data_IF_993171475354
#
_entry.id   IF_993171475354
#
_cell.length_a   1.000
_cell.length_b   1.000
_cell.length_c   1.000
_cell.angle_alpha   90.00
_cell.angle_beta   90.00
_cell.angle_gamma   90.00
#
_symmetry.space_group_name_H-M   'P 1'
#
loop_
_entity.id
_entity.type
_entity.pdbx_description
1 polymer ?
#
# COMPACT_ATOMS: atom_id res chain seq x y z
N UNK A 1 -25.68 -16.41 -19.85
CA UNK A 1 -24.80 -15.22 -20.22
C UNK A 1 -23.41 -14.95 -19.35
N UNK A 2 -22.05 -14.87 -19.70
CA UNK A 2 -21.22 -14.70 -18.70
C UNK A 2 -21.34 -13.27 -18.06
N UNK A 3 -20.95 -13.20 -16.76
CA UNK A 3 -21.17 -12.19 -16.08
C UNK A 3 -19.83 -11.54 -16.27
N UNK A 4 -19.41 -10.09 -16.86
CA UNK A 4 -18.43 -9.97 -17.35
C UNK A 4 -18.29 -9.39 -15.31
N UNK A 5 -17.23 -9.68 -15.17
CA UNK A 5 -16.38 -9.08 -13.78
C UNK A 5 -15.73 -7.96 -14.36
N UNK A 6 -16.61 -6.86 -14.53
CA UNK A 6 -15.83 -5.61 -14.16
C UNK A 6 -14.57 -5.34 -13.11
N UNK A 7 -13.76 -5.68 -13.44
CA UNK A 7 -12.48 -5.30 -13.05
C UNK A 7 -12.94 -3.78 -12.51
N UNK A 8 -13.42 -3.32 -11.72
CA UNK A 8 -13.86 -1.98 -11.28
C UNK A 8 -12.72 -1.01 -11.64
N UNK A 9 -13.02 -0.54 -12.98
CA UNK A 9 -11.99 0.69 -13.33
C UNK A 9 -11.38 1.22 -13.27
N UNK A 10 -11.57 1.91 -11.75
CA UNK A 10 -11.10 2.75 -10.73
C UNK A 10 -10.01 1.97 -9.73
N UNK A 11 -9.77 0.82 -9.77
CA UNK A 11 -8.51 -0.08 -8.58
C UNK A 11 -7.23 0.20 -9.91
N UNK A 12 -6.55 0.76 -9.62
CA UNK A 12 -5.02 1.08 -10.18
C UNK A 12 -3.88 0.46 -9.77
N UNK A 13 -4.26 0.06 -8.65
CA UNK A 13 -3.21 -0.40 -7.74
C UNK A 13 -3.78 -1.04 -6.12
N UNK A 14 -3.13 -2.71 -6.72
CA UNK A 14 -3.24 -3.23 -5.17
C UNK A 14 -1.86 -3.91 -4.87
N UNK A 15 -1.43 -3.44 -3.44
CA UNK A 15 -0.50 -4.07 -3.20
C UNK A 15 -0.66 -5.22 -2.93
N UNK A 16 0.82 -6.11 -3.15
CA UNK A 16 0.96 -7.85 -2.96
C UNK A 16 0.67 -7.67 -1.71
N UNK A 17 -0.15 -9.04 -1.11
CA UNK A 17 0.13 -9.54 0.69
C UNK A 17 1.67 -9.96 0.43
N UNK A 18 2.11 -10.63 -0.38
CA UNK A 18 3.38 -11.64 -0.49
C UNK A 18 4.49 -10.18 0.18
N UNK A 19 4.76 -9.43 -0.05
CA UNK A 19 5.47 -8.35 0.53
C UNK A 19 5.12 -7.48 1.89
N UNK A 20 4.49 -7.97 2.82
CA UNK A 20 4.22 -7.83 4.09
C UNK A 20 4.34 -9.21 4.57
N UNK A 21 3.98 -10.40 3.99
CA UNK A 21 3.96 -11.33 4.69
C UNK A 21 6.12 -11.78 4.56
N UNK A 22 6.70 -11.28 3.35
CA UNK A 22 8.11 -11.59 3.32
C UNK A 22 8.36 -10.68 4.21
N UNK A 23 8.47 -9.85 5.14
CA UNK A 23 8.75 -8.55 5.60
C UNK A 23 9.44 -7.62 4.67
N UNK A 24 9.56 -7.48 3.54
CA UNK A 24 10.43 -6.76 2.44
C UNK A 24 9.82 -5.29 3.14
N UNK A 25 8.12 -4.91 2.76
CA UNK A 25 7.80 -3.70 2.85
C UNK A 25 8.29 -3.34 4.51
N UNK A 26 8.86 -3.90 5.36
CA UNK A 26 9.03 -3.74 6.85
C UNK A 26 10.58 -3.14 6.51
N UNK A 27 11.37 -3.44 5.39
CA UNK A 27 13.29 -3.46 5.52
C UNK A 27 13.05 -1.70 4.71
N UNK A 28 12.20 -1.16 3.95
CA UNK A 28 12.27 -0.83 3.11
C UNK A 28 12.38 0.57 3.76
N UNK A 29 13.18 1.47 3.17
CA UNK A 29 13.36 2.74 4.09
C UNK A 29 11.70 3.76 3.43
N UNK A 30 11.92 4.67 4.75
CA UNK A 30 10.40 5.47 4.66
C UNK A 30 9.72 6.09 3.76
N UNK A 31 10.56 6.80 2.72
CA UNK A 31 10.73 7.52 1.19
C UNK A 31 10.00 5.94 0.23
N UNK A 32 10.93 5.34 0.15
CA UNK A 32 10.05 4.06 -0.35
C UNK A 32 8.79 3.39 -0.64
N UNK A 33 8.57 3.55 0.60
CA UNK A 33 7.42 2.90 1.50
C UNK A 33 6.41 3.97 0.96
N UNK A 34 6.40 5.28 0.77
CA UNK A 34 5.57 6.47 0.36
C UNK A 34 5.61 6.15 -1.18
N UNK A 35 6.55 6.26 -1.91
CA UNK A 35 7.00 6.13 -3.26
C UNK A 35 6.09 4.84 -3.76
N UNK A 36 6.12 3.73 -3.90
CA UNK A 36 5.78 2.79 -4.00
C UNK A 36 4.39 2.90 -4.94
N UNK A 37 3.42 2.89 -3.25
CA UNK A 37 2.11 3.14 -4.05
C UNK A 37 1.86 4.40 -5.15
N UNK A 38 2.80 5.02 -5.01
CA UNK A 38 2.66 6.54 -6.22
C UNK A 38 2.73 6.37 -7.67
N UNK A 39 4.16 5.12 -7.72
CA UNK A 39 4.29 4.77 -8.79
C UNK A 39 3.10 3.56 -8.79
N UNK A 40 2.56 2.70 -8.26
CA UNK A 40 1.82 1.60 -8.39
C UNK A 40 0.24 2.08 -9.31
N UNK A 41 -0.01 2.80 -8.61
CA UNK A 41 -1.06 3.34 -9.52
C UNK A 41 -0.91 4.60 -10.26
N UNK A 42 0.18 5.02 -10.99
CA UNK A 42 0.65 5.34 -11.85
C UNK A 42 0.26 4.48 -13.20
N UNK A 43 0.76 3.00 -13.11
CA UNK A 43 1.15 2.24 -13.84
C UNK A 43 -0.05 1.50 -14.81
N UNK A 44 0.39 2.16 -16.03
CA UNK A 44 -0.78 1.33 -16.59
C UNK A 44 -0.28 -0.55 -16.97
N UNK A 45 -1.53 -1.20 -16.65
CA UNK A 45 -1.70 -2.47 -16.37
C UNK A 45 -1.49 -3.30 -17.27
N UNK A 46 -1.63 -2.49 -18.71
CA UNK A 46 -1.46 -3.83 -20.06
C UNK A 46 -0.19 -3.86 -20.67
N UNK A 47 0.72 -2.63 -20.05
CA UNK A 47 2.27 -2.50 -20.36
C UNK A 47 3.09 -2.98 -19.19
N UNK A 48 2.59 -2.40 -18.13
CA UNK A 48 3.54 -2.48 -16.81
C UNK A 48 4.40 -1.32 -16.50
N UNK A 49 4.33 -0.07 -17.31
CA UNK A 49 4.44 0.91 -17.37
C UNK A 49 4.43 2.39 -16.31
N UNK A 50 5.09 2.84 -15.84
CA UNK A 50 4.67 4.65 -15.52
C UNK A 50 5.58 5.19 -15.74
N UNK A 51 4.88 6.69 -15.68
CA UNK A 51 6.05 7.83 -16.24
C UNK A 51 5.97 8.80 -15.28
N UNK A 52 5.66 8.87 -14.40
CA UNK A 52 5.54 9.87 -13.09
C UNK A 52 6.67 10.62 -13.19
N UNK A 53 6.91 11.47 -13.16
CA UNK A 53 8.42 12.62 -13.23
C UNK A 53 8.65 12.60 -11.53
N UNK A 54 9.72 12.55 -11.37
CA UNK A 54 10.26 13.30 -10.06
C UNK A 54 9.49 13.87 -9.08
N UNK A 55 9.07 15.55 -9.79
CA UNK A 55 8.80 16.17 -9.09
C UNK A 55 7.03 15.94 -8.90
N UNK A 56 6.51 14.89 -9.75
CA UNK A 56 5.34 14.11 -9.54
C UNK A 56 5.59 13.61 -8.37
N UNK A 57 6.10 12.85 -8.10
CA UNK A 57 6.83 11.37 -6.92
C UNK A 57 6.64 12.20 -5.86
N UNK A 58 7.60 13.33 -5.77
CA UNK A 58 7.86 14.31 -4.10
C UNK A 58 6.39 14.18 -3.89
N UNK A 59 6.04 15.41 -4.77
CA UNK A 59 4.58 15.95 -4.64
C UNK A 59 3.36 14.98 -3.76
N UNK A 60 3.49 13.94 -4.37
CA UNK A 60 2.41 12.68 -4.46
C UNK A 60 2.26 12.10 -3.21
N UNK A 61 4.27 11.71 -2.76
CA UNK A 61 4.31 11.01 -1.66
C UNK A 61 4.67 11.88 -0.14
N UNK A 62 4.58 12.74 -0.37
CA UNK A 62 4.73 14.05 0.46
C UNK A 62 6.16 14.18 1.01
N UNK A 63 7.10 13.88 0.18
CA UNK A 63 8.54 14.43 0.25
C UNK A 63 9.26 15.44 -0.50
N UNK A 64 9.56 16.72 -0.14
CA UNK A 64 9.49 17.07 -0.70
C UNK A 64 11.44 17.69 -0.96
N UNK A 65 12.21 16.69 -0.23
CA UNK A 65 13.87 17.12 -0.35
C UNK A 65 13.78 15.66 -1.56
N UNK A 66 13.79 16.57 -3.02
CA UNK A 66 14.08 15.34 -3.72
C UNK A 66 15.49 14.38 -3.97
N UNK A 67 16.49 14.50 -2.70
CA UNK A 67 17.42 13.48 -2.79
C UNK A 67 16.64 12.30 -1.77
N UNK A 68 15.89 11.99 -0.96
CA UNK A 68 15.08 11.25 -0.48
C UNK A 68 14.32 10.69 -1.23
N UNK A 69 13.46 11.44 -2.08
CA UNK A 69 12.84 10.43 -3.08
C UNK A 69 13.72 10.05 -4.42
N UNK A 70 14.71 10.20 -4.39
CA UNK A 70 16.05 9.54 -5.18
C UNK A 70 16.47 8.17 -4.50
N UNK A 71 16.73 8.66 -3.31
CA UNK A 71 16.99 7.75 -1.86
C UNK A 71 15.79 6.35 -2.32
N UNK A 72 14.65 7.10 -1.93
CA UNK A 72 13.88 5.85 -1.82
C UNK A 72 13.35 5.01 -3.13
N UNK A 73 13.68 6.04 -4.52
CA UNK A 73 13.41 5.11 -5.83
C UNK A 73 14.59 3.55 -6.20
N UNK A 74 16.16 4.68 -5.58
CA UNK A 74 17.00 3.65 -5.57
C UNK A 74 16.66 2.71 -4.29
N UNK A 75 16.21 2.56 -3.51
CA UNK A 75 15.40 1.66 -2.74
C UNK A 75 14.90 0.37 -2.94
N UNK A 76 13.52 0.86 -3.69
CA UNK A 76 12.63 0.26 -4.49
C UNK A 76 13.78 -0.57 -5.49
N UNK A 77 14.61 0.11 -6.25
CA UNK A 77 15.57 -0.88 -7.27
C UNK A 77 16.09 -1.90 -6.77
N UNK A 78 17.17 -2.00 -5.23
CA UNK A 78 17.60 -2.58 -4.81
C UNK A 78 16.85 -3.80 -3.87
N UNK A 79 15.68 -3.73 -3.75
CA UNK A 79 14.68 -4.52 -3.08
C UNK A 79 14.08 -5.39 -4.20
N UNK A 80 13.97 -5.34 -5.66
CA UNK A 80 13.29 -5.96 -6.76
C UNK A 80 12.15 -5.54 -6.44
N UNK A 81 11.98 -4.64 -6.51
CA UNK A 81 10.65 -3.73 -6.53
C UNK A 81 10.15 -3.09 -7.30
N UNK A 82 10.92 -2.72 -8.07
CA UNK A 82 10.90 -1.90 -9.53
C UNK A 82 12.11 -1.99 -10.58
N UNK A 83 11.63 -1.77 -11.42
CA UNK A 83 12.89 -1.14 -12.90
C UNK A 83 12.69 0.07 -13.16
N UNK A 84 13.92 0.75 -13.39
CA UNK A 84 13.76 2.09 -13.52
C UNK A 84 14.93 1.85 -15.11
N UNK A 85 13.75 2.31 -16.11
CA UNK A 85 14.46 2.55 -17.40
C UNK A 85 14.79 3.73 -17.82
N UNK A 86 15.26 4.58 -18.68
CA UNK A 86 15.28 5.88 -19.10
C UNK A 86 15.44 5.92 -20.40
N UNK A 87 14.42 7.39 -20.74
CA UNK A 87 13.80 6.55 -21.71
C UNK A 87 13.89 8.45 -22.26
N UNK A 88 14.68 9.00 -23.17
CA UNK A 88 15.21 10.16 -23.27
C UNK A 88 15.08 10.79 -22.18
N UNK A 89 14.34 11.77 -21.64
CA UNK A 89 14.94 12.89 -20.69
C UNK A 89 14.15 12.18 -19.50
N UNK A 90 12.91 11.34 -19.53
CA UNK A 90 12.18 10.97 -18.70
C UNK A 90 12.57 9.43 -18.31
N UNK A 91 12.51 9.01 -16.65
CA UNK A 91 12.44 8.10 -16.35
C UNK A 91 10.77 6.91 -16.41
N UNK A 92 10.80 5.85 -16.86
CA UNK A 92 9.94 4.92 -17.03
C UNK A 92 9.97 4.42 -15.84
N UNK A 93 8.89 3.35 -15.10
CA UNK A 93 9.00 2.71 -13.84
C UNK A 93 8.15 1.77 -14.69
N UNK A 94 8.50 0.34 -14.15
CA UNK A 94 8.04 -0.95 -14.37
C UNK A 94 8.05 -1.76 -12.75
N UNK A 95 6.87 -1.98 -12.39
CA UNK A 95 6.61 -3.28 -11.56
C UNK A 95 7.57 -4.64 -11.73
N UNK A 96 8.26 -5.04 -10.76
CA UNK A 96 8.56 -6.53 -11.03
C UNK A 96 7.41 -7.52 -10.21
N UNK A 97 7.64 -8.84 -10.70
CA UNK A 97 7.25 -9.61 -10.19
C UNK A 97 6.44 -9.77 -8.84
N UNK A 98 7.51 -9.20 -7.65
CA UNK A 98 7.33 -9.12 -6.20
C UNK A 98 6.09 -7.62 -6.05
N UNK A 99 6.14 -6.89 -6.84
CA UNK A 99 5.41 -5.62 -6.31
C UNK A 99 4.35 -5.37 -7.60
N UNK A 100 4.06 -6.23 -8.56
CA UNK A 100 3.13 -6.19 -9.75
C UNK A 100 1.54 -6.48 -8.90
N UNK A 101 0.07 -5.88 -9.34
CA UNK A 101 -0.71 -5.80 -8.45
C UNK A 101 -0.90 -7.86 -9.04
N UNK A 102 -1.51 -8.87 -9.03
CA UNK A 102 -1.74 -10.07 -8.88
C UNK A 102 -3.17 -10.53 -8.14
N UNK A 103 -3.98 -10.96 -8.91
CA UNK A 103 -5.34 -11.71 -8.74
C UNK A 103 -5.10 -12.65 -7.82
N UNK A 104 -5.94 -12.56 -6.74
CA UNK A 104 -6.20 -13.67 -5.33
C UNK A 104 -4.47 -13.49 -4.45
N UNK A 105 -3.57 -12.44 -4.94
CA UNK A 105 -2.46 -12.39 -4.36
C UNK A 105 -1.77 -11.03 -3.66
N UNK A 106 -3.41 -9.82 -4.41
CA UNK A 106 -3.16 -8.64 -4.17
C UNK A 106 -4.52 -8.30 -3.59
N UNK A 107 -4.59 -7.27 -2.49
CA UNK A 107 -6.16 -7.68 -1.73
C UNK A 107 -6.52 -5.97 -1.30
N UNK A 108 -4.95 -4.91 -0.77
CA UNK A 108 -5.83 -4.05 -0.40
C UNK A 108 -5.62 -2.69 -1.80
N UNK A 109 -7.04 -2.25 -1.95
CA UNK A 109 -6.77 -0.87 -3.14
C UNK A 109 -6.37 0.12 -2.41
N UNK A 110 -5.74 0.72 -3.31
CA UNK A 110 -5.02 2.08 -3.38
C UNK A 110 -5.83 2.81 -4.51
N UNK A 111 -6.46 3.88 -4.28
CA UNK A 111 -7.24 4.43 -5.29
C UNK A 111 -6.95 5.68 -5.32
N UNK A 112 -6.37 5.67 -6.83
CA UNK A 112 -5.96 7.08 -7.17
C UNK A 112 -6.56 8.21 -6.79
N UNK A 113 -7.48 8.35 -7.39
CA UNK A 113 -8.51 9.53 -7.24
C UNK A 113 -8.09 10.28 -5.87
N UNK A 114 -9.05 9.67 -4.99
CA UNK A 114 -9.20 8.97 -3.45
C UNK A 114 -8.40 9.64 -2.53
N UNK A 115 -6.90 8.61 -3.12
CA UNK A 115 -6.15 9.12 -1.63
C UNK A 115 -4.71 9.27 -2.19
N UNK A 116 -4.26 9.06 -3.74
CA UNK A 116 -3.17 9.53 -4.15
C UNK A 116 -3.29 11.17 -4.55
N UNK A 117 -4.07 11.45 -5.65
CA UNK A 117 -4.20 12.37 -6.37
C UNK A 117 -4.84 13.79 -5.60
N UNK A 118 -5.69 13.16 -4.39
CA UNK A 118 -6.03 14.09 -3.12
C UNK A 118 -5.24 14.54 -2.29
N UNK A 119 -3.89 14.00 -2.34
CA UNK A 119 -2.97 14.30 -1.39
C UNK A 119 -2.95 14.08 -0.17
N UNK A 120 -4.11 12.84 -0.05
CA UNK A 120 -4.35 12.13 1.25
C UNK A 120 -2.94 11.34 1.62
N UNK A 121 -3.23 10.87 1.18
CA UNK A 121 -1.74 10.12 1.10
C UNK A 121 -0.39 10.91 1.60
N UNK A 122 0.08 12.03 0.66
CA UNK A 122 1.02 12.26 0.83
C UNK A 122 0.85 13.22 2.63
N UNK A 123 -0.18 13.58 2.75
CA UNK A 123 -0.85 14.38 4.20
C UNK A 123 -0.08 13.00 5.70
N UNK A 124 0.14 11.81 4.88
CA UNK A 124 0.33 11.22 6.12
C UNK A 124 1.84 10.97 6.56
N UNK A 125 2.00 10.32 8.12
CA UNK A 125 3.45 10.49 8.51
C UNK A 125 3.49 9.55 7.68
N UNK A 126 5.14 9.31 7.88
CA UNK A 126 5.65 7.95 7.63
C UNK A 126 5.39 6.65 8.15
N UNK A 127 4.91 7.02 9.30
CA UNK A 127 4.80 5.84 10.26
C UNK A 127 2.95 5.29 9.93
N UNK A 128 2.48 6.28 9.89
CA UNK A 128 1.21 6.14 9.07
C UNK A 128 0.75 5.74 8.03
N UNK A 129 1.86 6.14 6.81
CA UNK A 129 1.79 5.29 5.56
C UNK A 129 2.89 3.54 5.81
N UNK A 130 3.26 3.27 6.71
CA UNK A 130 3.83 1.93 6.71
C UNK A 130 2.85 1.26 7.28
N UNK A 131 2.12 1.87 8.27
CA UNK A 131 0.86 0.94 8.87
C UNK A 131 -0.30 0.82 8.16
N UNK A 132 -0.65 1.60 7.21
CA UNK A 132 -1.72 1.99 6.82
C UNK A 132 -2.15 0.90 5.47
N UNK A 133 -1.28 0.51 4.69
CA UNK A 133 -0.99 -0.66 4.16
C UNK A 133 -0.81 -1.90 4.76
N UNK A 134 -0.66 -2.28 5.69
CA UNK A 134 -0.38 -3.52 6.87
C UNK A 134 -1.75 -3.45 7.17
N UNK A 135 -2.51 -2.67 7.86
CA UNK A 135 -3.74 -2.77 8.29
C UNK A 135 -4.72 -3.49 7.25
N UNK A 136 -4.53 -2.87 5.95
CA UNK A 136 -5.08 -2.66 4.53
C UNK A 136 -5.40 -4.68 4.05
N UNK A 137 -4.22 -4.87 4.33
CA UNK A 137 -3.58 -5.62 3.48
C UNK A 137 -4.11 -7.12 4.18
N UNK A 138 -3.78 -7.46 5.64
CA UNK A 138 -4.04 -8.37 6.93
C UNK A 138 -5.69 -7.99 7.09
N UNK A 139 -6.42 -7.25 6.61
CA UNK A 139 -7.56 -7.10 7.16
C UNK A 139 -8.51 -7.40 6.66
N UNK A 140 -8.12 -8.15 5.15
CA UNK A 140 -8.31 -9.42 4.18
C UNK A 140 -8.35 -10.70 4.15
N UNK A 141 -7.04 -10.73 5.08
CA UNK A 141 -7.14 -12.48 5.56
C UNK A 141 -8.37 -12.77 6.23
N UNK A 142 -8.29 -12.00 7.40
CA UNK A 142 -9.36 -11.79 8.17
C UNK A 142 -11.60 -11.57 8.10
N UNK A 143 -11.07 -11.45 6.80
CA UNK A 143 -12.67 -10.82 6.40
C UNK A 143 -12.87 -10.81 5.03
N UNK A 144 -13.12 -11.88 3.96
CA UNK A 144 -12.99 -11.38 2.53
C UNK A 144 -14.38 -10.88 1.87
N UNK A 145 -15.38 -10.27 2.72
CA UNK A 145 -16.24 -9.40 2.60
C UNK A 145 -16.01 -7.90 2.41
N UNK A 146 -15.10 -7.77 3.15
CA UNK A 146 -14.21 -6.31 3.08
C UNK A 146 -14.13 -5.61 1.91
N UNK A 147 -13.75 -6.47 0.67
CA UNK A 147 -14.00 -6.16 -0.77
C UNK A 147 -15.42 -5.28 -1.22
N UNK A 148 -16.36 -5.43 -0.31
CA UNK A 148 -17.47 -4.19 -1.07
C UNK A 148 -17.66 -3.19 0.18
N UNK A 149 -16.91 -3.00 1.00
CA UNK A 149 -16.95 -1.82 1.95
C UNK A 149 -16.14 -0.66 1.77
N UNK A 150 -16.92 0.62 1.92
CA UNK A 150 -15.88 1.86 1.49
C UNK A 150 -14.85 2.16 2.21
N UNK A 151 -14.60 1.21 3.75
CA UNK A 151 -13.09 1.52 4.41
C UNK A 151 -12.19 0.56 4.36
N UNK A 152 -10.93 1.11 3.57
CA UNK A 152 -10.08 0.83 3.12
C UNK A 152 -9.12 -0.11 4.12
N UNK A 153 -9.20 -0.38 5.02
CA UNK A 153 -8.51 -0.53 6.23
C UNK A 153 -9.24 -0.82 7.46
N UNK A 154 -8.77 -1.72 8.06
CA UNK A 154 -9.46 -2.35 9.55
C UNK A 154 -8.37 -2.47 10.95
N UNK A 155 -8.70 -1.86 11.91
CA UNK A 155 -8.02 -1.54 13.17
C UNK A 155 -8.40 -2.92 14.08
N UNK A 156 -9.02 -3.58 13.64
CA UNK A 156 -8.90 -5.02 14.23
C UNK A 156 -8.18 -5.63 14.56
N UNK A 157 -6.98 -5.72 15.42
CA UNK A 157 -5.62 -5.79 15.46
C UNK A 157 -5.49 -7.25 16.43
N UNK A 158 -5.56 -8.49 15.99
CA UNK A 158 -4.78 -9.36 16.81
C UNK A 158 -3.44 -9.58 16.58
N UNK A 159 -3.09 -9.46 17.86
CA UNK A 159 -1.30 -9.66 17.98
C UNK A 159 -0.97 -8.56 17.46
N UNK A 160 -0.82 -7.26 18.23
CA UNK A 160 -0.35 -6.34 17.98
C UNK A 160 1.24 -5.90 17.44
N UNK A 161 2.15 -6.75 17.99
CA UNK A 161 3.75 -7.22 18.37
C UNK A 161 3.58 -7.79 16.54
N UNK A 162 2.75 -8.78 15.88
CA UNK A 162 3.56 -9.18 14.60
C UNK A 162 2.88 -7.85 13.33
N UNK A 163 1.81 -6.68 13.76
CA UNK A 163 1.54 -5.45 12.93
C UNK A 163 2.84 -4.43 12.77
N UNK A 164 3.57 -4.21 14.28
CA UNK A 164 4.66 -3.50 14.52
C UNK A 164 5.38 -4.02 13.56
N UNK A 165 5.73 -5.35 13.48
CA UNK A 165 7.13 -5.78 12.58
C UNK A 165 6.70 -5.88 11.01
N UNK A 166 5.60 -6.21 10.99
CA UNK A 166 4.96 -5.83 9.36
C UNK A 166 5.56 -4.49 8.68
N UNK A 167 4.44 -3.70 9.86
CA UNK A 167 4.94 -2.15 9.53
C UNK A 167 6.27 -1.86 9.78
N UNK A 168 7.09 -2.96 9.91
CA UNK A 168 8.58 -1.81 10.16
C UNK A 168 8.84 -0.75 10.87
N UNK A 169 8.15 -0.19 12.32
CA UNK A 169 7.92 1.09 13.02
C UNK A 169 8.02 0.29 14.46
N UNK A 170 8.42 1.30 15.39
CA UNK A 170 8.50 1.15 16.34
C UNK A 170 6.93 0.64 17.37
N UNK A 171 7.01 0.43 18.43
CA UNK A 171 6.01 0.51 19.22
C UNK A 171 5.17 1.41 19.60
N UNK A 172 6.05 2.84 19.84
CA UNK A 172 5.49 4.18 20.12
C UNK A 172 5.13 4.81 19.07
N UNK A 173 5.62 4.78 17.68
CA UNK A 173 5.36 4.75 16.19
C UNK A 173 4.20 4.54 16.20
N UNK A 174 3.82 3.18 16.25
CA UNK A 174 2.48 2.30 16.27
C UNK A 174 1.55 3.15 16.63
N UNK A 175 1.66 3.34 18.09
CA UNK A 175 0.15 3.30 18.68
C UNK A 175 -0.42 4.84 18.20
N UNK A 176 0.95 5.69 17.79
CA UNK A 176 0.38 7.33 17.57
C UNK A 176 -0.13 7.10 15.86
N UNK A 177 0.84 6.23 15.28
CA UNK A 177 0.00 6.14 14.01
C UNK A 177 -1.07 5.41 14.06
N UNK A 178 -1.68 4.52 14.34
CA UNK A 178 -2.65 4.19 15.18
C UNK A 178 -3.87 4.94 15.38
N UNK A 179 -3.40 5.84 16.44
CA UNK A 179 -4.16 7.00 17.03
C UNK A 179 -4.68 7.82 15.40
N UNK A 180 -3.70 8.07 14.94
CA UNK A 180 -3.67 9.15 13.78
C UNK A 180 -4.25 8.65 12.72
N UNK A 181 -4.44 7.41 12.22
CA UNK A 181 -5.62 7.21 10.91
C UNK A 181 -6.53 6.59 11.44
N UNK A 182 -6.94 6.58 12.59
CA UNK A 182 -8.23 6.50 13.51
C UNK A 182 -9.08 8.13 13.41
N UNK A 183 -8.48 8.65 14.00
CA UNK A 183 -8.33 10.33 13.81
C UNK A 183 -8.87 10.64 12.53
N UNK A 184 -7.71 10.24 11.34
CA UNK A 184 -8.18 10.32 10.11
C UNK A 184 -9.54 10.13 9.41
N UNK A 185 -9.98 8.87 9.83
CA UNK A 185 -11.45 7.96 9.50
C UNK A 185 -10.53 6.98 8.70
N UNK A 186 -9.16 6.73 8.36
CA UNK A 186 -8.98 5.55 7.08
C UNK A 186 -9.14 4.24 7.76
N UNK A 187 -9.15 4.10 9.26
CA UNK A 187 -9.41 2.62 9.26
C UNK A 187 -11.12 2.41 9.98
N UNK A 188 -11.25 1.53 10.35
CA UNK A 188 -12.41 1.06 10.72
C UNK A 188 -13.08 0.45 11.79
N UNK A 189 -13.71 0.07 12.64
CA UNK A 189 -13.69 -1.27 13.92
C UNK A 189 -14.61 -1.77 13.71
N UNK A 190 -14.90 -3.26 13.43
CA UNK A 190 -15.96 -4.09 13.07
C UNK A 190 -16.55 -4.02 14.93
N UNK A 191 -18.04 -3.90 14.78
CA UNK A 191 -18.75 -3.93 16.04
C UNK A 191 -18.79 -5.20 16.37
N UNK A 192 -18.00 -5.92 17.23
CA UNK A 192 -17.81 -7.07 17.86
C UNK A 192 -19.03 -8.52 16.71
N UNK A 193 -18.28 -9.00 16.04
CA UNK A 193 -18.63 -10.88 16.14
C UNK A 193 -17.61 -11.51 16.11
N UNK A 194 -17.52 -12.21 17.60
CA UNK A 194 -15.91 -13.03 18.08
C UNK A 194 -15.62 -13.74 17.73
N UNK A 195 -16.79 -14.79 16.48
CA UNK A 195 -16.57 -15.96 16.27
C UNK A 195 -16.44 -15.74 14.38
N UNK A 196 -16.39 -14.60 13.76
CA UNK A 196 -15.91 -14.55 12.83
C UNK A 196 -14.85 -14.62 12.11
N UNK A 197 -13.99 -14.68 12.79
CA UNK A 197 -12.25 -14.98 12.86
C UNK A 197 -11.86 -16.31 12.78
N UNK A 198 -12.17 -17.01 13.73
CA UNK A 198 -11.74 -18.55 14.28
C UNK A 198 -12.08 -19.17 12.95
N UNK A 199 -12.81 -18.80 11.66
CA UNK A 199 -13.13 -19.63 10.58
C UNK A 199 -11.90 -19.55 9.61
N UNK A 200 -11.12 -18.41 9.29
CA UNK A 200 -10.48 -18.40 8.17
C UNK A 200 -8.99 -18.56 8.98
N UNK A 201 -8.69 -18.89 10.23
CA UNK A 201 -7.41 -19.32 10.95
C UNK A 201 -6.99 -20.75 10.38
N UNK A 202 -7.38 -21.28 9.62
CA UNK A 202 -7.37 -23.26 9.70
C UNK A 202 -7.39 -23.29 8.20
N UNK A 203 -6.88 -22.49 7.14
CA UNK A 203 -6.37 -22.74 5.96
C UNK A 203 -5.28 -22.47 4.93
#
# INVERSE_FOLDING_TARGET
>A
MKGRNMIDENIQYRLPLELINSYIWAELNYPARAILPVIGVHIDLRVNRARPGIPLISDLSGYSNLEYVRAGINDLINHNLIVRQKEGRHNVYSLTALSFCKRGRSYFPIYKGAMIISRKWAGLTPSEKSLYLVLGNKAKINDPEVLGSEFHAIGDIYEPKKYIEWAGISRRSFKRAYEGLNHKSLIEFWEEDPYRYEVYSQQ
#
